data_IF_646650823464
#
_entry.id   IF_646650823464
#
_cell.length_a   1.000
_cell.length_b   1.000
_cell.length_c   1.000
_cell.angle_alpha   90.00
_cell.angle_beta   90.00
_cell.angle_gamma   90.00
#
_symmetry.space_group_name_H-M   'P 1'
#
loop_
_entity.id
_entity.type
_entity.pdbx_description
1 polymer ?
#
# COMPACT_ATOMS: atom_id res chain seq x y z
N UNK A 1 31.06 36.35 -14.32
CA UNK A 1 29.37 36.12 -14.15
C UNK A 1 28.96 35.68 -15.13
N UNK A 2 29.23 35.06 -16.71
CA UNK A 2 28.57 34.27 -17.08
C UNK A 2 29.18 32.74 -17.02
N UNK A 3 29.88 32.10 -16.62
CA UNK A 3 30.46 30.96 -16.41
C UNK A 3 29.73 30.68 -15.05
N UNK A 4 29.16 31.28 -13.95
CA UNK A 4 28.61 30.71 -13.04
C UNK A 4 26.76 31.07 -13.12
N UNK A 5 26.42 31.44 -14.87
CA UNK A 5 25.21 31.49 -14.84
C UNK A 5 24.59 29.51 -15.53
N UNK A 6 25.91 29.46 -16.59
CA UNK A 6 25.91 28.19 -17.33
C UNK A 6 25.92 27.31 -16.47
N UNK A 7 26.66 27.22 -15.40
CA UNK A 7 26.67 26.04 -14.12
C UNK A 7 25.70 25.93 -13.36
N UNK A 8 24.90 27.19 -13.09
CA UNK A 8 23.56 26.83 -12.46
C UNK A 8 22.93 26.49 -13.55
N UNK A 9 22.33 26.82 -14.87
CA UNK A 9 21.49 26.06 -15.59
C UNK A 9 21.81 24.69 -15.83
N UNK A 10 23.22 24.20 -16.11
CA UNK A 10 23.73 22.59 -15.81
C UNK A 10 23.30 21.83 -14.96
N UNK A 11 23.44 22.39 -13.71
CA UNK A 11 23.03 21.81 -12.53
C UNK A 11 21.03 21.96 -12.48
N UNK A 12 20.33 23.15 -12.51
CA UNK A 12 18.84 22.68 -13.22
C UNK A 12 18.57 21.58 -13.96
N UNK A 13 19.41 21.37 -15.14
CA UNK A 13 18.75 20.37 -16.17
C UNK A 13 18.95 18.76 -15.46
N UNK A 14 19.62 18.94 -14.34
CA UNK A 14 19.88 17.51 -13.83
C UNK A 14 18.62 17.30 -13.07
N UNK A 15 17.86 18.41 -12.32
CA UNK A 15 16.82 18.14 -11.74
C UNK A 15 15.52 17.95 -12.48
N UNK A 16 15.83 17.89 -14.26
CA UNK A 16 14.84 17.41 -14.61
C UNK A 16 14.33 16.58 -15.18
N UNK A 17 15.47 15.42 -14.58
CA UNK A 17 15.51 13.89 -15.35
C UNK A 17 14.60 12.87 -14.39
N UNK A 18 13.08 13.37 -14.04
CA UNK A 18 12.04 12.45 -13.70
C UNK A 18 11.22 11.95 -15.05
N UNK A 19 11.65 10.65 -14.97
CA UNK A 19 10.65 9.88 -15.90
C UNK A 19 10.32 8.70 -15.52
N UNK A 20 8.74 9.09 -15.87
CA UNK A 20 8.04 7.50 -15.24
C UNK A 20 8.66 6.27 -16.23
N UNK A 21 8.77 4.90 -15.36
CA UNK A 21 9.33 3.82 -16.37
C UNK A 21 8.33 2.63 -15.89
N UNK A 22 7.43 2.14 -16.45
CA UNK A 22 6.10 1.31 -16.25
C UNK A 22 7.62 0.03 -15.54
N UNK A 23 7.01 -0.63 -14.60
CA UNK A 23 8.22 -1.50 -14.29
C UNK A 23 7.85 -2.83 -15.02
N UNK A 24 6.53 -3.28 -15.08
CA UNK A 24 5.61 -4.49 -15.17
C UNK A 24 4.50 -4.28 -15.72
N UNK A 25 4.45 -4.86 -16.60
CA UNK A 25 3.07 -5.05 -17.54
C UNK A 25 2.29 -6.08 -17.16
N UNK A 26 0.72 -6.11 -17.09
CA UNK A 26 0.05 -7.11 -16.36
C UNK A 26 -0.69 -7.38 -17.33
N UNK A 27 -1.13 -8.67 -17.99
CA UNK A 27 -2.06 -8.73 -18.98
C UNK A 27 -3.42 -10.07 -17.91
N UNK A 28 -4.61 -9.90 -18.57
CA UNK A 28 -5.37 -10.86 -18.20
C UNK A 28 -5.86 -11.12 -19.12
N UNK A 29 -7.11 -12.06 -19.32
CA UNK A 29 -7.33 -12.81 -20.39
C UNK A 29 -9.11 -12.38 -20.43
N UNK A 30 -9.66 -11.94 -19.12
CA UNK A 30 -10.94 -12.34 -18.71
C UNK A 30 -11.28 -11.19 -18.02
N UNK A 31 -10.55 -9.70 -18.67
CA UNK A 31 -10.77 -8.84 -17.96
C UNK A 31 -10.76 -7.24 -19.11
N UNK A 32 -10.94 -6.48 -18.75
CA UNK A 32 -10.96 -5.21 -19.35
C UNK A 32 -10.11 -4.39 -18.67
N UNK A 33 -8.75 -3.86 -19.74
CA UNK A 33 -7.75 -2.71 -19.36
C UNK A 33 -8.25 -1.69 -19.21
N UNK A 34 -8.43 -0.93 -18.65
CA UNK A 34 -8.69 0.42 -18.32
C UNK A 34 -7.73 1.57 -17.83
N UNK A 35 -7.53 2.69 -18.07
CA UNK A 35 -6.95 3.94 -17.80
C UNK A 35 -6.54 3.64 -15.33
N UNK A 36 -7.79 3.29 -15.11
CA UNK A 36 -7.19 3.55 -13.65
C UNK A 36 -6.96 2.12 -13.39
N UNK A 37 -6.68 1.22 -14.22
CA UNK A 37 -6.27 -0.49 -13.80
C UNK A 37 -7.04 -1.18 -14.73
N UNK A 38 -7.58 -2.83 -13.91
CA UNK A 38 -7.85 -4.14 -14.45
C UNK A 38 -9.30 -3.70 -14.13
N UNK A 39 -10.02 -4.19 -14.67
CA UNK A 39 -11.40 -4.27 -14.40
C UNK A 39 -11.98 -5.75 -14.62
N UNK A 40 -12.40 -6.24 -14.00
CA UNK A 40 -13.85 -7.88 -13.78
C UNK A 40 -14.77 -7.10 -13.37
N UNK A 41 -15.88 -7.51 -14.10
CA UNK A 41 -17.15 -7.53 -14.50
C UNK A 41 -17.97 -8.36 -14.35
N UNK A 42 -18.81 -8.71 -13.74
CA UNK A 42 -19.99 -9.45 -14.47
C UNK A 42 -21.30 -9.02 -13.98
N UNK A 43 -22.24 -9.72 -14.15
CA UNK A 43 -23.79 -8.82 -13.63
C UNK A 43 -23.82 -8.25 -12.40
N UNK A 44 -23.33 -9.31 -11.49
CA UNK A 44 -23.40 -9.18 -10.06
C UNK A 44 -22.80 -8.23 -9.45
N UNK A 45 -21.09 -7.55 -10.06
CA UNK A 45 -20.11 -7.02 -8.92
C UNK A 45 -19.14 -6.33 -10.21
N UNK A 46 -18.69 -5.63 -10.11
CA UNK A 46 -17.63 -4.72 -10.59
C UNK A 46 -16.28 -5.12 -9.42
N UNK A 47 -14.91 -5.54 -9.87
CA UNK A 47 -14.28 -5.45 -9.41
C UNK A 47 -12.80 -5.01 -9.97
N UNK A 48 -12.67 -3.81 -8.99
CA UNK A 48 -11.22 -2.82 -9.83
C UNK A 48 -10.16 -2.58 -9.42
N UNK A 49 -8.98 -3.42 -9.99
CA UNK A 49 -7.63 -3.61 -9.47
C UNK A 49 -6.50 -2.91 -10.00
N UNK A 50 -6.06 -2.13 -9.08
CA UNK A 50 -5.16 -0.90 -9.44
C UNK A 50 -4.10 -1.04 -8.71
N UNK A 51 -2.97 -1.66 -9.71
CA UNK A 51 -1.62 -1.84 -9.19
C UNK A 51 -0.84 -1.40 -8.84
N UNK A 52 -0.57 -0.01 -9.57
CA UNK A 52 -0.25 1.08 -9.30
C UNK A 52 -0.54 2.51 -8.66
N UNK A 53 -1.20 2.42 -7.21
CA UNK A 53 -1.33 3.12 -6.50
C UNK A 53 -0.43 3.63 -5.77
N UNK A 54 -0.50 4.96 -4.45
CA UNK A 54 0.46 5.23 -4.34
C UNK A 54 1.80 4.14 -3.74
N UNK A 55 2.91 4.21 -3.56
CA UNK A 55 4.09 3.90 -3.05
C UNK A 55 3.95 1.91 -3.79
N UNK A 56 3.62 1.97 -4.62
CA UNK A 56 3.56 0.26 -5.45
C UNK A 56 2.75 -0.31 -4.49
N UNK A 57 1.38 0.04 -4.13
CA UNK A 57 0.65 -0.80 -3.30
C UNK A 57 -0.55 -0.57 -4.45
N UNK A 58 -0.49 -2.32 -4.33
CA UNK A 58 -2.13 -2.54 -4.88
C UNK A 58 -3.10 -2.64 -3.86
N UNK A 59 -4.07 -1.79 -4.83
CA UNK A 59 -5.15 -1.87 -3.87
C UNK A 59 -6.49 -2.35 -5.32
N UNK A 60 -7.86 -2.69 -4.26
CA UNK A 60 -8.98 -2.86 -5.28
C UNK A 60 -10.03 -2.82 -4.78
N UNK A 61 -10.95 -2.45 -5.38
CA UNK A 61 -12.06 -1.76 -5.08
C UNK A 61 -13.49 -3.23 -5.99
N UNK A 62 -14.44 -3.28 -4.87
CA UNK A 62 -15.78 -4.02 -5.28
C UNK A 62 -16.86 -3.16 -4.87
N UNK A 63 -17.26 -3.14 -5.98
CA UNK A 63 -18.80 -2.90 -6.47
C UNK A 63 -19.57 -3.87 -6.19
N UNK A 64 -20.51 -3.55 -5.65
CA UNK A 64 -22.10 -4.09 -5.48
C UNK A 64 -23.08 -3.55 -6.94
N UNK A 65 -23.04 -4.09 -7.51
CA UNK A 65 -24.05 -3.80 -9.35
C UNK A 65 -25.89 -4.58 -8.81
N UNK A 66 -25.96 -5.09 -7.98
CA UNK A 66 -27.47 -5.52 -7.48
C UNK A 66 -27.95 -4.69 -6.26
N UNK A 67 -29.64 -5.00 -6.29
CA UNK A 67 -30.26 -4.41 -5.10
C UNK A 67 -30.01 -5.05 -3.78
N UNK A 68 -29.26 -6.33 -3.58
CA UNK A 68 -29.38 -6.89 -2.46
C UNK A 68 -27.79 -6.66 -2.21
N UNK A 69 -27.74 -6.68 -0.80
CA UNK A 69 -26.22 -6.94 0.11
C UNK A 69 -25.50 -7.86 -0.49
N UNK A 70 -24.23 -8.07 -1.04
CA UNK A 70 -23.56 -8.97 -1.18
C UNK A 70 -22.54 -9.29 0.05
N UNK A 71 -22.70 -10.73 0.08
CA UNK A 71 -21.77 -11.03 1.11
C UNK A 71 -20.53 -11.61 0.99
N UNK A 72 -18.75 -11.15 1.15
CA UNK A 72 -17.96 -12.10 0.84
C UNK A 72 -17.45 -12.73 2.11
N UNK A 73 -16.71 -13.82 1.78
CA UNK A 73 -16.29 -14.46 2.81
C UNK A 73 -14.67 -14.61 2.50
N UNK A 74 -13.55 -13.54 3.38
CA UNK A 74 -12.36 -13.34 3.06
C UNK A 74 -11.82 -14.78 3.54
N UNK A 75 -12.18 -15.48 4.43
CA UNK A 75 -11.29 -16.87 4.36
C UNK A 75 -11.21 -17.59 3.16
N UNK A 76 -11.78 -17.44 2.18
CA UNK A 76 -12.22 -18.21 1.20
C UNK A 76 -11.29 -17.16 0.34
N UNK A 77 -10.78 -16.09 0.20
CA UNK A 77 -10.21 -14.85 -1.22
C UNK A 77 -9.03 -14.65 -0.63
N UNK A 78 -8.11 -15.07 -1.39
CA UNK A 78 -6.62 -14.58 -0.94
C UNK A 78 -5.91 -14.54 -2.69
N UNK A 79 -4.63 -13.70 -2.37
CA UNK A 79 -3.79 -13.48 -2.91
C UNK A 79 -2.53 -14.50 -3.34
N UNK A 80 -2.42 -14.93 -4.45
CA UNK A 80 -1.53 -16.14 -4.38
C UNK A 80 -0.36 -15.78 -5.43
N UNK A 81 0.49 -14.29 -5.00
CA UNK A 81 1.68 -14.86 -5.67
C UNK A 81 2.89 -15.76 -5.23
N UNK A 82 3.38 -16.55 -6.77
CA UNK A 82 4.48 -17.29 -7.06
C UNK A 82 4.31 -18.63 -6.27
N UNK A 83 2.64 -18.91 -6.06
CA UNK A 83 2.53 -20.12 -5.45
C UNK A 83 1.89 -19.85 -4.18
N UNK A 84 2.74 -18.53 -3.31
CA UNK A 84 2.04 -18.90 -1.81
C UNK A 84 0.90 -18.01 -1.29
N UNK A 85 0.15 -18.70 -0.62
CA UNK A 85 -1.50 -17.54 -0.17
C UNK A 85 -0.94 -16.76 0.17
N UNK A 86 -1.67 -15.55 0.12
CA UNK A 86 -1.59 -14.32 1.12
C UNK A 86 -3.12 -14.18 1.29
N UNK A 87 -3.75 -14.33 2.21
CA UNK A 87 -4.97 -13.73 2.93
C UNK A 87 -5.14 -12.00 2.35
N UNK A 88 -6.70 -11.53 1.85
CA UNK A 88 -7.28 -10.57 1.59
C UNK A 88 -7.12 -9.85 3.02
N UNK A 89 -7.29 -10.39 3.84
CA UNK A 89 -7.96 -10.01 5.53
C UNK A 89 -6.24 -9.76 6.34
N UNK A 90 -6.00 -8.67 6.25
CA UNK A 90 -4.81 -8.28 7.13
C UNK A 90 -5.21 -7.09 8.24
N UNK A 91 -6.31 -7.70 9.29
CA UNK A 91 -6.49 -6.47 10.69
C UNK A 91 -5.44 -6.60 11.36
N UNK A 92 -4.26 -6.27 11.29
CA UNK A 92 -3.15 -6.18 12.45
C UNK A 92 -3.35 -4.58 12.93
N UNK A 93 -2.82 -4.98 14.53
CA UNK A 93 -2.96 -3.89 15.58
C UNK A 93 -1.23 -4.34 15.82
N UNK A 94 -0.28 -2.90 15.64
CA UNK A 94 0.59 -3.09 15.97
C UNK A 94 0.72 -2.26 17.27
N UNK A 95 1.35 -2.69 18.58
CA UNK A 95 0.94 -1.94 19.75
C UNK A 95 2.50 -1.84 20.37
N UNK A 96 3.28 -0.54 20.11
CA UNK A 96 4.56 -0.37 20.81
C UNK A 96 4.81 0.35 22.32
N UNK A 97 5.23 -0.19 23.18
CA UNK A 97 5.21 0.26 23.81
C UNK A 97 6.59 0.77 24.48
N UNK A 98 6.68 1.73 24.83
CA UNK A 98 8.14 2.74 25.72
C UNK A 98 7.57 2.33 27.13
N UNK A 99 8.92 1.72 27.71
CA UNK A 99 8.83 2.49 29.39
C UNK A 99 10.96 2.77 29.58
N UNK A 100 10.69 3.95 30.20
CA UNK A 100 11.40 4.45 30.76
C UNK A 100 11.43 3.98 32.62
N UNK A 101 12.91 4.03 33.08
CA UNK A 101 12.71 4.18 34.38
C UNK A 101 14.14 4.88 34.95
N UNK A 102 14.27 5.84 35.96
CA UNK A 102 15.44 6.39 36.23
C UNK A 102 15.16 5.85 38.26
N UNK A 103 16.67 5.37 38.48
CA UNK A 103 16.85 5.37 39.84
C UNK A 103 17.93 6.23 40.10
N UNK A 104 18.15 7.50 41.61
CA UNK A 104 18.93 8.17 41.55
C UNK A 104 19.56 7.44 42.85
N UNK A 105 20.78 8.12 43.21
CA UNK A 105 21.10 7.21 44.58
C UNK A 105 21.40 8.89 45.68
N UNK A 106 21.38 8.49 46.72
CA UNK A 106 21.83 9.99 47.80
C UNK A 106 23.09 11.15 47.20
N UNK A 107 24.22 10.60 46.71
CA UNK A 107 25.25 11.54 46.38
C UNK A 107 25.22 11.68 44.90
N UNK A 108 24.10 11.59 44.34
CA UNK A 108 24.26 12.41 42.99
C UNK A 108 24.36 11.73 41.70
N UNK A 109 24.48 10.67 42.12
CA UNK A 109 24.25 9.43 40.98
C UNK A 109 23.36 8.82 40.46
N UNK A 110 22.71 8.77 39.19
CA UNK A 110 21.66 8.53 38.27
C UNK A 110 21.89 7.25 37.35
N UNK A 111 20.81 6.41 37.47
CA UNK A 111 21.27 5.25 36.49
C UNK A 111 19.52 4.89 35.91
N UNK A 112 19.81 5.14 34.34
CA UNK A 112 18.49 4.90 33.76
C UNK A 112 18.44 3.80 32.78
N UNK A 113 17.28 3.08 32.69
CA UNK A 113 17.53 2.17 32.11
C UNK A 113 15.84 2.52 31.03
N UNK A 114 16.04 1.91 29.72
CA UNK A 114 14.65 2.06 28.61
C UNK A 114 14.58 0.67 28.12
N UNK A 115 13.50 0.19 27.95
CA UNK A 115 12.21 -0.77 27.54
C UNK A 115 11.51 -0.59 26.18
N UNK A 116 11.78 -1.07 25.23
CA UNK A 116 10.67 -1.25 23.89
C UNK A 116 10.08 -2.64 23.79
N UNK A 117 8.89 -2.70 24.31
CA UNK A 117 8.21 -3.50 23.97
C UNK A 117 7.23 -3.15 22.22
N UNK A 118 7.21 -4.85 21.71
CA UNK A 118 6.76 -4.40 20.54
C UNK A 118 5.40 -5.93 20.81
N UNK A 119 3.80 -5.75 20.51
CA UNK A 119 3.40 -6.55 20.32
C UNK A 119 2.01 -6.38 19.21
N UNK A 120 1.90 -7.87 18.49
CA UNK A 120 1.10 -7.86 17.48
C UNK A 120 0.05 -8.55 17.83
N UNK A 121 -1.49 -7.83 17.77
CA UNK A 121 -2.54 -8.51 17.75
C UNK A 121 -3.43 -8.38 16.35
N UNK A 122 -3.81 -9.55 15.97
CA UNK A 122 -4.72 -9.79 14.62
C UNK A 122 -5.79 -10.00 15.35
N UNK A 123 -6.89 -9.91 14.21
CA UNK A 123 -8.55 -9.62 14.52
C UNK A 123 -8.81 -10.96 13.55
N UNK A 124 -9.56 -11.77 14.20
CA UNK A 124 -10.05 -12.82 12.66
C UNK A 124 -10.59 -12.03 11.76
N UNK A 125 -10.50 -13.41 10.62
CA UNK A 125 -11.44 -12.87 9.65
C UNK A 125 -12.80 -13.24 10.04
N UNK A 126 -13.45 -12.06 9.68
CA UNK A 126 -14.93 -11.96 9.33
C UNK A 126 -15.07 -12.18 7.70
N UNK A 127 -16.56 -12.49 7.69
CA UNK A 127 -17.95 -12.38 6.58
C UNK A 127 -18.31 -10.74 6.72
N UNK A 128 -17.35 -9.64 5.49
CA UNK A 128 -17.52 -9.06 5.09
C UNK A 128 -19.00 -8.01 4.02
N UNK A 129 -19.47 -7.47 4.11
CA UNK A 129 -20.90 -6.89 3.46
C UNK A 129 -20.60 -5.37 2.52
N UNK A 130 -20.83 -5.69 1.62
CA UNK A 130 -21.22 -4.66 0.69
C UNK A 130 -23.22 -4.06 0.06
N UNK A 131 -23.28 -3.00 0.97
CA UNK A 131 -24.33 -2.66 0.61
C UNK A 131 -24.96 -2.85 -0.98
N UNK A 132 -26.10 -2.62 -1.26
CA UNK A 132 -26.53 -2.66 -2.39
C UNK A 132 -25.85 -1.50 -3.49
N UNK A 133 -25.87 -1.17 -4.78
CA UNK A 133 -24.85 0.34 -5.29
C UNK A 133 -23.44 0.25 -4.74
N UNK A 134 -22.85 0.05 -4.16
CA UNK A 134 -21.89 0.54 -2.74
C UNK A 134 -20.65 -0.01 -3.26
N UNK A 135 -19.45 0.30 -2.63
CA UNK A 135 -18.50 0.03 -2.93
C UNK A 135 -17.18 -0.10 -1.73
N UNK A 136 -16.59 -0.70 -2.06
CA UNK A 136 -15.95 -1.47 -0.24
C UNK A 136 -14.42 -1.43 -1.45
N UNK A 137 -12.85 -0.53 -1.05
CA UNK A 137 -12.09 -0.24 -1.32
C UNK A 137 -11.04 -1.24 0.12
N UNK A 138 -10.04 -1.81 -1.02
CA UNK A 138 -9.13 -2.75 -0.01
C UNK A 138 -8.05 -2.38 -0.44
N UNK A 139 -6.82 -1.24 0.40
CA UNK A 139 -5.50 -0.41 0.05
C UNK A 139 -4.38 -1.58 1.10
N UNK A 140 -3.83 -3.25 0.82
CA UNK A 140 -3.36 -3.20 1.40
C UNK A 140 -1.94 -4.21 1.24
N UNK A 141 -1.34 -4.30 -0.25
CA UNK A 141 -0.89 -4.62 -0.62
C UNK A 141 0.53 -4.32 -1.39
N UNK A 142 1.64 -3.91 -0.83
CA UNK A 142 2.93 -3.75 -1.40
C UNK A 142 3.37 -4.78 -2.73
N UNK A 143 3.46 -4.46 -3.39
CA UNK A 143 4.04 -5.33 -4.93
C UNK A 143 5.24 -4.73 -4.64
N UNK A 144 6.07 -3.70 -4.58
CA UNK A 144 7.00 -3.58 -4.32
C UNK A 144 7.94 -3.81 -2.96
N UNK A 145 9.09 -4.14 -2.64
CA UNK A 145 9.53 -4.85 -1.62
C UNK A 145 10.25 -3.20 -1.05
N UNK A 146 10.00 -3.27 -0.16
CA UNK A 146 9.82 -1.73 0.98
C UNK A 146 11.37 -1.45 0.84
N UNK A 147 12.28 -2.24 0.72
CA UNK A 147 13.72 -1.53 0.52
C UNK A 147 14.17 -0.57 -0.98
N UNK A 148 13.20 -1.23 -2.47
CA UNK A 148 12.55 -0.41 -3.49
C UNK A 148 12.32 0.91 -3.10
N UNK A 149 10.74 0.78 -2.27
CA UNK A 149 9.98 2.13 -2.92
C UNK A 149 10.54 3.72 -1.84
N UNK A 150 11.63 3.32 -1.27
CA UNK A 150 12.99 4.70 -1.04
C UNK A 150 13.22 4.99 -2.50
N UNK A 151 14.18 4.25 -3.19
CA UNK A 151 14.26 4.59 -4.71
C UNK A 151 13.56 5.13 -5.25
N UNK A 152 12.06 4.84 -5.55
CA UNK A 152 11.21 4.79 -6.15
C UNK A 152 10.43 6.32 -5.95
N UNK A 153 10.91 6.88 -4.92
CA UNK A 153 9.96 8.04 -4.76
C UNK A 153 10.00 8.87 -5.66
N UNK A 154 10.61 9.20 -6.68
CA UNK A 154 10.37 10.35 -7.75
C UNK A 154 9.70 8.85 -8.58
N UNK A 155 9.55 7.77 -8.77
CA UNK A 155 9.04 6.82 -10.02
C UNK A 155 7.66 7.08 -9.70
N UNK A 156 6.83 7.23 -8.27
CA UNK A 156 5.44 6.39 -8.35
C UNK A 156 4.69 7.81 -7.71
N UNK A 157 5.34 8.58 -8.57
CA UNK A 157 4.18 10.14 -8.46
C UNK A 157 3.53 9.83 -9.54
N UNK A 158 1.59 9.66 -9.55
CA UNK A 158 0.70 9.51 -9.96
C UNK A 158 0.56 10.03 -11.75
N UNK A 159 0.30 9.21 -12.37
CA UNK A 159 -0.40 9.85 -13.45
C UNK A 159 -1.90 10.62 -12.86
N UNK A 160 -1.57 11.32 -13.60
CA UNK A 160 -3.31 12.37 -13.53
C UNK A 160 -3.50 12.70 -14.86
N UNK A 161 -4.54 11.14 -15.37
CA UNK A 161 -5.21 11.42 -16.74
C UNK A 161 -6.50 10.64 -16.16
#
# INVERSE_FOLDING_TARGET
MRKNLVLAFLILLLFASCSYYNVASITSDKTKQSSNGIIFENDTIRITYKFWAKNGVMNFDIYNKIDIPLYFDWKKSAYIPNDKMMSYWQDETNTVGYSSSRAYSLYGGGIGANSKSKTKAIREERIGVVPPHSLITSNKYSLVPEKLSYLFKCLIVQTPL
#
